data_IF_425257189889
#
_entry.id   IF_425257189889
#
_cell.length_a   1.000
_cell.length_b   1.000
_cell.length_c   1.000
_cell.angle_alpha   90.00
_cell.angle_beta   90.00
_cell.angle_gamma   90.00
#
_symmetry.space_group_name_H-M   'P 1'
#
loop_
_entity.id
_entity.type
_entity.pdbx_description
1 polymer ?
#
# COMPACT_ATOMS: atom_id res chain seq x y z
N UNK A 1 5.51 7.63 10.47
CA UNK A 1 4.64 6.71 10.12
C UNK A 1 3.96 6.29 11.90
N UNK A 2 2.99 6.48 11.57
CA UNK A 2 1.85 6.07 12.98
C UNK A 2 0.96 4.66 12.43
N UNK A 3 0.72 3.94 13.50
CA UNK A 3 -0.59 2.98 13.60
C UNK A 3 -0.27 1.91 11.90
N UNK A 4 1.03 1.73 11.98
CA UNK A 4 1.92 0.41 11.13
C UNK A 4 2.43 -0.23 11.63
N UNK A 5 1.94 -1.65 10.86
CA UNK A 5 2.26 -2.79 11.34
C UNK A 5 3.44 -3.17 9.82
N UNK A 6 4.60 -3.67 10.12
CA UNK A 6 5.76 -4.12 9.32
C UNK A 6 5.92 -5.42 9.54
N UNK A 7 5.99 -6.50 8.46
CA UNK A 7 6.28 -7.93 8.42
C UNK A 7 7.99 -7.67 8.36
N UNK A 8 8.82 -9.00 8.51
CA UNK A 8 10.35 -8.69 7.90
C UNK A 8 10.58 -8.59 6.37
N UNK A 9 11.21 -7.84 5.94
CA UNK A 9 11.31 -7.79 4.38
C UNK A 9 10.70 -6.72 3.75
N UNK A 10 10.20 -6.25 4.60
CA UNK A 10 9.25 -5.09 3.72
C UNK A 10 10.30 -3.66 4.10
N UNK A 11 10.31 -2.69 2.77
CA UNK A 11 11.35 -2.06 2.78
C UNK A 11 10.10 -0.48 2.25
N UNK A 12 10.40 0.54 2.43
CA UNK A 12 10.18 1.37 2.67
C UNK A 12 11.31 2.43 2.06
N UNK A 13 11.03 3.12 0.74
CA UNK A 13 12.05 4.13 0.74
C UNK A 13 11.61 5.28 0.88
N UNK A 14 12.66 5.96 0.52
CA UNK A 14 12.84 7.33 1.20
C UNK A 14 11.81 8.30 0.86
N UNK A 15 11.06 9.20 1.48
CA UNK A 15 10.05 10.25 1.42
C UNK A 15 8.60 9.75 0.88
N UNK A 16 8.46 8.46 1.46
CA UNK A 16 7.20 7.59 1.05
C UNK A 16 6.64 7.73 2.61
N UNK A 17 5.35 8.13 2.51
CA UNK A 17 4.30 7.82 3.69
C UNK A 17 3.34 6.91 3.72
N UNK A 18 3.66 5.93 5.04
CA UNK A 18 3.01 4.94 5.32
C UNK A 18 2.08 5.34 6.16
N UNK A 19 0.95 5.33 6.86
CA UNK A 19 0.24 5.61 7.91
C UNK A 19 -1.17 4.83 7.66
N UNK A 20 -1.39 4.11 9.09
CA UNK A 20 -2.69 3.26 9.16
C UNK A 20 -2.30 2.32 8.68
N UNK A 21 -1.44 1.57 8.14
CA UNK A 21 -1.41 0.60 6.99
C UNK A 21 -0.82 -0.92 7.48
N UNK A 22 -1.33 -2.11 7.18
CA UNK A 22 -0.52 -3.14 7.42
C UNK A 22 0.27 -3.52 6.28
N UNK A 23 1.42 -3.97 6.25
CA UNK A 23 2.30 -4.12 5.39
C UNK A 23 2.53 -5.56 5.67
N UNK A 24 2.15 -6.46 4.82
CA UNK A 24 3.16 -8.39 4.69
C UNK A 24 4.51 -7.98 4.69
N UNK A 25 4.62 -9.79 4.14
CA UNK A 25 6.04 -9.55 3.59
C UNK A 25 6.69 -9.30 2.26
N UNK A 26 7.76 -8.73 1.88
CA UNK A 26 8.34 -9.05 0.51
C UNK A 26 7.49 -7.18 -0.22
N UNK A 27 7.73 -6.75 0.46
CA UNK A 27 6.34 -5.76 0.25
C UNK A 27 7.25 -4.57 -0.04
N UNK A 28 7.31 -3.73 -0.98
CA UNK A 28 8.45 -2.81 -1.54
C UNK A 28 7.17 -1.56 -1.52
N UNK A 29 7.57 -0.44 -1.19
CA UNK A 29 7.40 0.99 -1.29
C UNK A 29 8.19 1.87 -1.92
N UNK A 30 7.66 1.66 -3.20
CA UNK A 30 8.53 3.31 -4.04
C UNK A 30 8.53 4.65 -3.17
N UNK A 31 9.65 5.64 -3.71
CA UNK A 31 9.50 6.54 -3.13
C UNK A 31 8.52 7.43 -3.30
N UNK A 32 8.91 8.41 -2.39
CA UNK A 32 7.27 9.44 -2.42
C UNK A 32 6.08 8.92 -2.44
N UNK A 33 6.06 7.24 -2.12
CA UNK A 33 4.20 6.88 -2.16
C UNK A 33 3.76 7.48 -0.96
N UNK A 34 2.48 7.25 -1.09
CA UNK A 34 1.92 7.67 0.06
C UNK A 34 0.81 6.41 -0.07
N UNK A 35 0.86 6.09 1.23
CA UNK A 35 -0.49 4.72 1.52
C UNK A 35 -0.62 5.21 3.04
N UNK A 36 -2.14 5.06 3.08
CA UNK A 36 -3.30 5.15 3.93
C UNK A 36 -4.68 4.28 3.92
N UNK A 37 -4.30 3.76 5.70
CA UNK A 37 -5.70 3.45 5.61
C UNK A 37 -5.46 1.75 4.58
N UNK A 38 -4.75 1.19 4.71
CA UNK A 38 -4.33 0.31 3.43
C UNK A 38 -3.85 -1.06 4.16
N UNK A 39 -4.39 -2.02 3.19
CA UNK A 39 -3.51 -3.81 3.94
C UNK A 39 -2.88 -3.91 2.76
N UNK A 40 -1.56 -4.37 2.49
CA UNK A 40 -0.63 -4.69 1.20
C UNK A 40 0.04 -5.96 1.59
N UNK A 41 -1.02 -6.92 0.67
CA UNK A 41 -0.71 -8.20 1.11
C UNK A 41 1.04 -8.68 0.51
N UNK A 42 1.48 -9.66 0.12
CA UNK A 42 2.80 -10.34 0.28
C UNK A 42 3.48 -10.31 -1.06
N UNK A 43 4.46 -9.90 -1.47
CA UNK A 43 5.30 -9.68 -2.75
C UNK A 43 4.62 -8.82 -3.77
N UNK A 44 4.24 -7.24 -2.77
CA UNK A 44 3.49 -6.23 -3.86
C UNK A 44 4.80 -5.26 -3.81
N UNK A 45 4.88 -4.78 -4.90
CA UNK A 45 6.19 -3.47 -5.66
C UNK A 45 4.91 -2.15 -5.73
N UNK A 46 5.17 -1.53 -4.73
CA UNK A 46 4.38 -0.07 -5.25
C UNK A 46 5.09 0.62 -5.58
N UNK A 47 4.75 1.55 -6.94
CA UNK A 47 5.81 2.13 -7.83
C UNK A 47 6.13 3.95 -7.17
N UNK A 48 6.97 4.31 -7.54
CA UNK A 48 7.87 5.59 -6.70
C UNK A 48 5.79 6.77 -7.08
N UNK A 49 5.68 7.69 -6.26
CA UNK A 49 4.45 8.74 -6.56
C UNK A 49 3.23 7.69 -6.10
N UNK A 50 3.56 6.78 -5.96
CA UNK A 50 1.93 6.24 -6.24
C UNK A 50 0.82 6.62 -5.04
N UNK A 51 -0.51 6.95 -5.03
CA UNK A 51 -1.15 7.49 -3.96
C UNK A 51 -2.47 6.25 -3.42
N UNK A 52 -2.36 5.27 -2.36
CA UNK A 52 -3.30 4.22 -1.93
C UNK A 52 -3.88 4.73 -1.00
N UNK A 53 -5.45 4.68 -0.68
CA UNK A 53 -6.31 4.88 -0.07
C UNK A 53 -6.68 6.16 0.29
N UNK A 54 -6.46 7.26 -1.17
CA UNK A 54 -6.08 8.61 -1.27
C UNK A 54 -7.75 8.66 -2.04
N UNK A 55 -7.77 8.02 -2.93
CA UNK A 55 -9.10 8.66 -3.77
C UNK A 55 -9.82 6.56 -3.74
N UNK A 56 -10.96 6.84 -3.81
CA UNK A 56 -11.13 4.99 -3.99
C UNK A 56 -11.49 4.65 -5.11
N UNK A 57 -12.23 5.58 -6.09
CA UNK A 57 -12.33 5.76 -7.21
C UNK A 57 -11.35 5.02 -8.29
N UNK A 58 -10.01 5.39 -8.04
CA UNK A 58 -8.44 5.16 -8.67
C UNK A 58 -8.32 3.82 -8.27
N UNK A 59 -8.57 3.32 -6.64
CA UNK A 59 -8.58 2.44 -6.16
C UNK A 59 -8.88 1.06 -6.63
N UNK A 60 -10.29 1.30 -6.59
CA UNK A 60 -11.45 0.41 -7.82
C UNK A 60 -10.67 0.22 -8.96
N UNK A 61 -10.19 1.12 -9.34
CA UNK A 61 -10.36 1.58 -11.18
C UNK A 61 -9.08 0.51 -11.44
N UNK A 62 -7.41 0.23 -10.09
CA UNK A 62 -6.67 -0.38 -9.96
C UNK A 62 -6.93 -2.06 -9.68
N UNK A 63 -7.87 -2.47 -9.56
CA UNK A 63 -8.59 -3.92 -9.60
C UNK A 63 -7.89 -4.01 -7.99
N UNK A 64 -8.18 -2.54 -6.81
CA UNK A 64 -7.94 -2.67 -5.18
C UNK A 64 -9.29 -2.85 -5.16
N UNK A 65 -9.11 -3.76 -3.76
CA UNK A 65 -10.55 -4.19 -2.62
C UNK A 65 -10.62 -2.57 -2.11
N UNK A 66 -11.96 -2.26 -2.03
CA UNK A 66 -11.96 -1.38 -0.97
C UNK A 66 -13.75 -1.16 0.34
N UNK A 67 -13.13 -1.73 1.27
CA UNK A 67 -13.93 -1.93 2.25
C UNK A 67 -14.79 -0.74 2.50
N UNK A 68 -15.90 -1.25 2.96
CA UNK A 68 -16.86 -0.40 3.50
C UNK A 68 -16.52 0.86 4.24
N UNK A 69 -15.41 0.40 5.20
CA UNK A 69 -14.60 1.61 6.00
C UNK A 69 -13.31 2.50 5.50
N UNK A 70 -13.65 2.09 4.05
CA UNK A 70 -12.15 2.81 3.55
C UNK A 70 -11.04 2.07 3.38
N UNK A 71 -11.25 1.42 3.67
CA UNK A 71 -9.70 0.76 3.58
C UNK A 71 -9.18 -0.42 2.93
N UNK A 72 -8.29 0.39 1.84
CA UNK A 72 -7.61 -0.48 0.81
C UNK A 72 -7.06 -1.61 1.06
N UNK A 73 -7.49 -3.18 0.07
CA UNK A 73 -6.80 -4.43 0.43
C UNK A 73 -6.18 -4.61 -1.09
N UNK A 74 -4.40 -4.63 -1.29
CA UNK A 74 -4.16 -4.65 -2.22
C UNK A 74 -3.66 -6.16 -1.96
N UNK A 75 -3.94 -7.39 -2.91
CA UNK A 75 -4.02 -8.62 -3.37
C UNK A 75 -2.48 -8.91 -3.38
N UNK A 76 -1.73 -10.12 -2.86
CA UNK A 76 -0.64 -10.97 -3.34
C UNK A 76 -0.47 -10.50 -4.60
N UNK A 77 0.88 -10.25 -4.88
CA UNK A 77 1.66 -10.61 -6.03
C UNK A 77 1.20 -9.42 -7.14
N UNK A 78 0.48 -8.56 -6.93
CA UNK A 78 0.02 -7.54 -7.81
C UNK A 78 0.87 -6.41 -8.07
N UNK A 79 1.34 -6.36 -9.60
CA UNK A 79 1.78 -5.78 -10.09
C UNK A 79 1.59 -4.21 -10.40
N UNK A 80 1.77 -3.49 -9.98
CA UNK A 80 1.44 -1.95 -10.12
C UNK A 80 2.11 -1.44 -11.47
N UNK A 81 1.66 -0.54 -12.06
CA UNK A 81 2.14 0.25 -13.14
C UNK A 81 1.76 1.75 -13.32
#
# INVERSE_FOLDING_TARGET
MTGLCLAPETRINSYSHVSESILMENVNIGRHAQIRRAIIDKYVDIPPYMKIGFNREEDIARGFYVSENGITVVPKGTILR
#
